data_IF_541725816569
#
_entry.id   IF_541725816569
#
_cell.length_a   1.000
_cell.length_b   1.000
_cell.length_c   1.000
_cell.angle_alpha   90.00
_cell.angle_beta   90.00
_cell.angle_gamma   90.00
#
_symmetry.space_group_name_H-M   'P 1'
#
loop_
_entity.id
_entity.type
_entity.pdbx_description
1 polymer ?
#
# COMPACT_ATOMS: atom_id res chain seq x y z
N UNK A 1 23.70 -1.37 20.27
CA UNK A 1 22.64 -2.83 18.77
C UNK A 1 21.90 -3.58 19.51
N UNK A 2 21.68 -2.88 20.76
CA UNK A 2 20.25 -3.92 21.50
C UNK A 2 19.20 -3.03 21.29
N UNK A 3 19.33 -1.57 20.66
CA UNK A 3 18.32 -0.32 20.46
C UNK A 3 17.90 -0.42 19.48
N UNK A 4 18.51 -0.76 18.42
CA UNK A 4 18.35 -1.61 16.97
C UNK A 4 17.33 -2.71 16.72
N UNK A 5 17.58 -3.43 17.82
CA UNK A 5 17.23 -4.94 17.72
C UNK A 5 15.75 -4.80 18.59
N UNK A 6 15.58 -3.78 19.47
CA UNK A 6 14.61 -3.31 19.82
C UNK A 6 13.07 -2.23 18.89
N UNK A 7 14.23 -1.70 18.26
CA UNK A 7 13.09 -0.73 17.14
C UNK A 7 12.66 -1.78 16.22
N UNK A 8 13.33 -2.88 15.78
CA UNK A 8 12.96 -3.85 14.75
C UNK A 8 11.88 -4.60 15.31
N UNK A 9 11.83 -4.74 16.06
CA UNK A 9 10.83 -6.03 17.07
C UNK A 9 9.30 -5.25 17.47
N UNK A 10 9.53 -4.02 17.73
CA UNK A 10 8.21 -3.29 18.10
C UNK A 10 7.64 -2.61 16.55
N UNK A 11 8.15 -2.81 15.08
CA UNK A 11 7.40 -1.93 14.26
C UNK A 11 6.59 -2.60 13.36
N UNK A 12 5.25 -1.87 13.95
CA UNK A 12 4.18 -2.41 13.29
C UNK A 12 4.12 -2.94 11.81
N UNK A 13 2.96 -3.74 11.98
CA UNK A 13 2.74 -4.13 10.87
C UNK A 13 2.37 -3.09 9.64
N UNK A 14 2.44 -4.01 8.65
CA UNK A 14 2.83 -3.16 6.90
C UNK A 14 1.26 -2.35 6.90
N UNK A 15 0.26 -3.11 7.52
CA UNK A 15 -0.96 -2.76 6.97
C UNK A 15 -1.55 -1.96 8.70
N UNK A 16 -0.63 -1.74 9.92
CA UNK A 16 -1.22 -0.63 10.77
C UNK A 16 -1.11 0.71 10.51
N UNK A 17 -2.37 1.16 11.15
CA UNK A 17 -2.70 2.89 10.43
C UNK A 17 -1.70 3.46 11.79
N UNK A 18 -0.37 3.87 11.80
CA UNK A 18 0.47 4.71 12.93
C UNK A 18 0.91 5.71 12.72
N UNK A 19 0.45 6.57 11.39
CA UNK A 19 0.93 7.27 10.85
C UNK A 19 0.05 8.90 11.18
N UNK A 20 -0.07 9.96 11.63
CA UNK A 20 -1.37 10.88 11.59
C UNK A 20 -1.10 11.51 10.45
N UNK A 21 -1.81 12.36 9.77
CA UNK A 21 -1.94 12.76 8.58
C UNK A 21 -0.81 13.87 8.24
N UNK A 22 -0.45 14.29 9.08
CA UNK A 22 0.61 15.29 8.96
C UNK A 22 1.76 15.02 8.76
N UNK A 23 1.72 13.73 9.69
CA UNK A 23 3.34 12.80 9.02
C UNK A 23 3.14 11.95 7.98
N UNK A 24 2.29 11.46 7.89
CA UNK A 24 2.45 10.95 6.55
C UNK A 24 2.29 11.84 5.38
N UNK A 25 1.51 13.06 4.88
CA UNK A 25 2.27 13.93 4.49
C UNK A 25 3.31 14.79 3.75
N UNK A 26 3.94 14.63 5.08
CA UNK A 26 5.52 14.95 5.07
C UNK A 26 6.24 14.15 4.40
N UNK A 27 6.37 12.67 5.10
CA UNK A 27 6.75 11.44 4.33
C UNK A 27 6.38 11.37 3.29
N UNK A 28 5.16 11.28 2.37
CA UNK A 28 4.87 11.49 0.99
C UNK A 28 5.54 12.49 -0.06
N UNK A 29 5.75 13.90 0.55
CA UNK A 29 6.12 14.58 0.19
C UNK A 29 5.03 15.37 -0.30
N UNK A 30 3.99 15.61 0.69
CA UNK A 30 2.72 16.59 -0.34
C UNK A 30 1.98 17.22 0.64
N UNK A 31 1.29 18.30 0.57
CA UNK A 31 0.70 18.96 1.42
C UNK A 31 -0.36 17.93 2.19
N UNK A 32 -0.95 18.66 3.51
CA UNK A 32 -2.05 17.62 4.30
C UNK A 32 -3.94 18.30 3.66
N UNK A 33 -3.68 19.23 2.56
CA UNK A 33 -4.93 19.41 1.90
C UNK A 33 -4.74 18.26 0.51
N UNK A 34 -3.54 18.26 -0.40
CA UNK A 34 -3.19 17.40 -1.35
C UNK A 34 -4.02 16.05 -0.94
N UNK A 35 -3.41 14.93 0.40
CA UNK A 35 -3.66 14.22 1.23
C UNK A 35 -5.10 13.92 1.16
N UNK A 36 -6.03 14.94 1.49
CA UNK A 36 -7.60 15.06 2.15
C UNK A 36 -7.98 14.80 0.46
N UNK A 37 -7.97 15.73 -0.34
CA UNK A 37 -8.15 15.32 -2.16
C UNK A 37 -8.12 14.29 -2.41
N UNK A 38 -6.91 13.64 -2.16
CA UNK A 38 -6.65 12.01 -2.14
C UNK A 38 -7.60 11.07 -1.79
N UNK A 39 -8.05 11.46 -0.63
CA UNK A 39 -9.12 10.50 0.17
C UNK A 39 -10.69 10.94 -0.60
N UNK A 40 -10.82 11.98 -0.67
CA UNK A 40 -12.26 12.34 -1.58
C UNK A 40 -12.02 11.74 -2.80
N UNK A 41 -11.40 11.67 -3.60
CA UNK A 41 -11.33 11.02 -4.61
C UNK A 41 -11.35 9.30 -4.33
N UNK A 42 -11.24 8.28 -3.39
CA UNK A 42 -10.99 7.32 -2.73
C UNK A 42 -9.63 6.67 -3.26
N UNK A 43 -8.80 7.84 -3.57
CA UNK A 43 -7.41 6.97 -4.03
C UNK A 43 -6.54 6.45 -2.67
N UNK A 44 -7.38 6.82 -1.28
CA UNK A 44 -6.49 6.23 -0.04
C UNK A 44 -7.38 6.02 0.40
N UNK A 45 -7.68 5.35 1.79
CA UNK A 45 -8.39 4.95 2.38
C UNK A 45 -7.71 4.71 3.72
N UNK A 46 -7.32 5.90 5.11
CA UNK A 46 -6.86 5.84 5.96
C UNK A 46 -8.05 4.70 7.15
N UNK A 47 -6.84 4.55 8.08
CA UNK A 47 -7.70 3.80 9.21
C UNK A 47 -7.99 4.44 10.13
N UNK A 48 -9.48 4.58 10.21
CA UNK A 48 -9.46 5.45 11.92
C UNK A 48 -9.73 4.97 13.35
N UNK A 49 -8.77 5.29 14.27
CA UNK A 49 -8.77 4.98 15.63
C UNK A 49 -10.28 5.20 16.03
N UNK A 50 -10.15 4.53 17.66
CA UNK A 50 -11.62 4.15 17.63
C UNK A 50 -12.04 5.72 18.29
N UNK A 51 -11.00 6.90 18.41
CA UNK A 51 -11.35 8.32 18.58
C UNK A 51 -11.59 9.08 17.19
N UNK A 52 -11.76 8.17 16.19
CA UNK A 52 -12.02 8.79 14.83
C UNK A 52 -11.34 9.67 14.15
N UNK A 53 -10.02 9.48 14.89
CA UNK A 53 -8.72 10.07 13.88
C UNK A 53 -8.24 9.41 12.85
N UNK A 54 -8.02 9.66 11.79
CA UNK A 54 -7.18 9.39 10.76
C UNK A 54 -5.87 8.76 11.02
N UNK A 55 -5.33 7.29 10.83
CA UNK A 55 -3.82 6.76 10.83
C UNK A 55 -3.51 6.71 9.58
N UNK A 56 -2.95 6.62 9.09
CA UNK A 56 -2.09 5.98 7.75
C UNK A 56 -0.97 5.14 8.29
N UNK A 57 -0.71 3.79 7.48
CA UNK A 57 0.12 2.56 7.52
C UNK A 57 1.05 2.88 6.43
N UNK A 58 2.20 1.68 6.28
CA UNK A 58 3.64 1.93 5.83
C UNK A 58 2.82 1.64 4.13
N UNK A 59 1.55 0.76 4.20
CA UNK A 59 1.18 0.68 2.71
C UNK A 59 0.55 1.27 2.27
N UNK A 60 -0.42 2.24 3.20
CA UNK A 60 -0.57 3.39 2.72
C UNK A 60 0.12 4.43 1.54
N UNK A 61 1.57 4.32 3.11
CA UNK A 61 2.59 5.42 2.44
C UNK A 61 3.34 5.23 1.04
N UNK A 62 3.12 3.81 0.92
CA UNK A 62 3.79 3.38 -0.15
C UNK A 62 2.97 3.94 -1.32
N UNK A 63 1.18 3.38 -1.31
CA UNK A 63 0.18 3.96 -2.14
C UNK A 63 0.57 5.18 -2.57
N UNK A 64 0.55 6.18 -1.57
CA UNK A 64 0.76 7.67 -1.71
C UNK A 64 1.75 8.05 -2.50
N UNK A 65 2.96 7.62 -2.24
CA UNK A 65 4.25 7.94 -3.77
C UNK A 65 3.50 7.74 -4.75
N UNK A 66 3.31 6.09 -4.91
CA UNK A 66 2.23 6.11 -6.59
C UNK A 66 1.92 7.06 -7.06
N UNK A 67 0.99 7.53 -5.85
CA UNK A 67 -0.10 8.41 -6.41
C UNK A 67 0.66 9.65 -7.21
N UNK A 68 1.76 9.73 -6.23
CA UNK A 68 2.51 11.00 -6.36
C UNK A 68 2.91 11.34 -7.50
N UNK A 69 3.97 10.27 -7.67
CA UNK A 69 4.15 9.89 -9.06
C UNK A 69 3.87 9.82 -10.19
N UNK A 70 2.00 9.46 -9.98
CA UNK A 70 2.03 9.23 -11.90
C UNK A 70 1.01 10.95 -11.30
N UNK A 71 0.60 12.11 -10.26
CA UNK A 71 0.29 13.15 -10.10
C UNK A 71 1.30 13.55 -11.12
N UNK A 72 2.37 13.59 -10.79
CA UNK A 72 3.65 14.10 -11.31
C UNK A 72 3.89 14.51 -12.43
N UNK A 73 3.29 13.07 -13.81
CA UNK A 73 3.49 13.21 -14.78
C UNK A 73 2.43 13.68 -15.34
N UNK A 74 1.72 14.06 -14.93
CA UNK A 74 0.57 15.17 -14.88
C UNK A 74 -1.36 13.92 -15.40
N UNK A 75 -1.13 13.20 -14.68
CA UNK A 75 -2.32 12.73 -14.84
C UNK A 75 -3.25 12.76 -14.02
N UNK A 76 -4.51 12.75 -14.20
CA UNK A 76 -5.87 13.71 -13.31
C UNK A 76 -5.88 12.18 -12.84
N UNK A 77 -6.45 12.52 -11.36
CA UNK A 77 -6.54 11.62 -10.27
C UNK A 77 -7.38 10.62 -10.60
N UNK A 78 -9.01 10.94 -11.09
CA UNK A 78 -9.53 9.88 -11.69
C UNK A 78 -9.53 8.59 -12.17
N UNK A 79 -8.08 9.38 -13.42
CA UNK A 79 -6.90 8.42 -14.38
C UNK A 79 -6.23 7.66 -13.35
N UNK A 80 -5.93 7.79 -12.14
CA UNK A 80 -4.73 7.45 -11.18
C UNK A 80 -5.55 6.54 -10.82
N UNK A 81 -6.72 6.39 -9.71
CA UNK A 81 -7.71 5.73 -9.23
C UNK A 81 -7.71 4.41 -10.12
N UNK A 82 -8.10 4.11 -11.52
CA UNK A 82 -8.15 3.15 -12.27
C UNK A 82 -7.09 2.43 -12.86
N UNK A 83 -5.88 3.21 -12.80
CA UNK A 83 -4.55 3.03 -12.51
C UNK A 83 -3.97 1.67 -11.46
N UNK A 84 -4.31 1.98 -10.35
CA UNK A 84 -4.14 1.76 -9.15
C UNK A 84 -5.31 0.34 -8.79
N UNK A 85 -6.21 0.55 -9.40
CA UNK A 85 -7.07 -0.53 -9.50
C UNK A 85 -6.18 -2.06 -10.64
N UNK A 86 -6.01 -1.42 -11.29
CA UNK A 86 -5.60 -2.12 -12.35
C UNK A 86 -3.78 -3.24 -11.78
N UNK A 87 -3.04 -2.19 -11.28
CA UNK A 87 -1.84 -2.56 -10.70
C UNK A 87 -2.59 -3.49 -9.62
N UNK A 88 -3.24 -3.33 -8.67
CA UNK A 88 -3.77 -4.31 -8.03
C UNK A 88 -4.27 -5.57 -8.11
N UNK A 89 -5.19 -5.49 -9.23
CA UNK A 89 -5.86 -7.25 -9.80
C UNK A 89 -4.37 -7.35 -10.88
N UNK A 90 -3.39 -6.66 -11.33
CA UNK A 90 -1.80 -7.77 -12.01
C UNK A 90 -1.52 -8.00 -10.79
N UNK A 91 -1.25 -7.19 -9.90
CA UNK A 91 -0.56 -8.60 -8.74
C UNK A 91 -1.12 -9.54 -8.06
N UNK A 92 -2.65 -9.84 -8.27
CA UNK A 92 -3.34 -10.79 -7.34
C UNK A 92 -2.94 -11.48 -8.70
N UNK A 93 -3.13 -11.09 -9.97
CA UNK A 93 -3.29 -12.42 -10.61
C UNK A 93 -1.88 -12.85 -11.02
N UNK A 94 -0.70 -12.13 -10.54
CA UNK A 94 0.73 -13.00 -11.04
C UNK A 94 0.69 -13.97 -9.51
N UNK A 95 0.45 -13.24 -8.31
CA UNK A 95 0.39 -14.28 -6.78
C UNK A 95 -0.18 -15.68 -7.56
N UNK A 96 -1.62 -15.39 -8.11
CA UNK A 96 -2.27 -16.43 -8.15
C UNK A 96 -1.80 -17.01 -9.31
N UNK A 97 -1.51 -16.82 -10.35
CA UNK A 97 -0.81 -17.25 -11.02
C UNK A 97 0.64 -18.03 -10.92
N UNK A 98 1.22 -17.64 -9.82
CA UNK A 98 3.00 -18.33 -9.27
C UNK A 98 2.41 -19.32 -8.45
N UNK A 99 1.34 -19.47 -7.68
CA UNK A 99 0.65 -20.64 -6.54
C UNK A 99 0.09 -21.83 -7.52
N UNK A 100 -0.51 -21.13 -8.68
CA UNK A 100 -1.22 -22.55 -9.49
C UNK A 100 -0.18 -23.15 -10.12
N UNK A 101 0.65 -22.14 -10.97
CA UNK A 101 2.43 -23.09 -11.15
C UNK A 101 2.82 -24.05 -10.15
N UNK A 102 3.00 -23.19 -8.78
CA UNK A 102 3.83 -24.03 -7.76
C UNK A 102 2.96 -25.63 -7.68
N UNK A 103 1.57 -25.37 -7.66
CA UNK A 103 0.55 -26.54 -7.19
C UNK A 103 0.62 -27.24 -8.43
N UNK A 104 1.00 -27.08 -9.75
CA UNK A 104 0.80 -27.87 -10.86
C UNK A 104 2.42 -28.60 -11.00
N UNK A 105 3.18 -27.95 -10.33
CA UNK A 105 4.91 -28.54 -10.48
C UNK A 105 4.50 -29.36 -9.33
N UNK A 106 4.27 -29.39 -8.27
CA UNK A 106 4.42 -30.30 -6.91
C UNK A 106 3.26 -31.53 -7.41
N UNK A 107 1.86 -31.16 -8.45
CA UNK A 107 1.35 -32.61 -8.90
C UNK A 107 1.83 -33.28 -9.73
N UNK A 108 2.76 -32.71 -10.67
CA UNK A 108 3.75 -33.66 -11.66
C UNK A 108 4.96 -34.24 -11.11
N UNK A 109 5.14 -33.71 -9.66
CA UNK A 109 6.46 -34.08 -8.92
C UNK A 109 6.01 -35.76 -8.39
N UNK A 110 4.67 -35.85 -8.31
CA UNK A 110 3.94 -36.84 -7.13
C UNK A 110 3.90 -38.23 -8.43
N UNK A 111 3.28 -37.10 -9.74
CA UNK A 111 2.93 -38.43 -10.67
C UNK A 111 4.39 -39.09 -11.07
N UNK A 112 5.45 -38.29 -11.47
CA UNK A 112 7.02 -38.82 -11.56
C UNK A 112 7.36 -39.59 -11.00
N UNK A 113 6.93 -39.75 -9.32
CA UNK A 113 7.88 -40.79 -8.56
C UNK A 113 6.72 -42.09 -8.04
#
# INVERSE_FOLDING_TARGET
VTGADRHIRYLPGSGQGVYAISVAAELAGVGVQTLRLYEQYGLITPVRSPGGTRRYSRDDLQRLQRITELAGQGIQLTAIGRILELEDANTTLRETNAALAAERDRLRDRQSS
#
